data_IF_623843191379
#
_entry.id   IF_623843191379
#
_cell.length_a   1.000
_cell.length_b   1.000
_cell.length_c   1.000
_cell.angle_alpha   90.00
_cell.angle_beta   90.00
_cell.angle_gamma   90.00
#
_symmetry.space_group_name_H-M   'P 1'
#
loop_
_entity.id
_entity.type
_entity.pdbx_description
1 polymer ?
#
# COMPACT_ATOMS: atom_id res chain seq x y z
N UNK A 1 10.57 -13.83 0.77
CA UNK A 1 10.03 -12.58 -0.05
C UNK A 1 10.44 -12.03 -1.52
N UNK A 2 9.40 -12.02 -2.01
CA UNK A 2 10.00 -10.97 -3.99
C UNK A 2 8.77 -10.08 -3.79
N UNK A 3 9.08 -9.06 -3.90
CA UNK A 3 8.14 -7.84 -4.39
C UNK A 3 8.02 -8.02 -6.05
N UNK A 4 6.36 -7.96 -6.91
CA UNK A 4 5.95 -8.21 -8.28
C UNK A 4 5.86 -6.89 -8.85
N UNK A 5 4.70 -6.39 -7.73
CA UNK A 5 4.14 -5.14 -8.30
C UNK A 5 3.33 -4.05 -7.31
N UNK A 6 3.99 -2.78 -7.29
CA UNK A 6 3.39 -1.84 -6.51
C UNK A 6 2.60 -0.59 -7.22
N UNK A 7 1.37 -0.49 -6.40
CA UNK A 7 0.60 0.77 -7.19
C UNK A 7 0.12 1.64 -5.79
N UNK A 8 0.59 3.21 -6.01
CA UNK A 8 -0.07 3.91 -5.13
C UNK A 8 -1.25 4.90 -5.97
N UNK A 9 -2.23 5.08 -4.72
CA UNK A 9 -3.32 6.24 -5.30
C UNK A 9 -3.27 7.41 -4.06
N UNK A 10 -2.93 8.50 -3.88
CA UNK A 10 -2.98 9.59 -3.45
C UNK A 10 -2.15 9.72 -2.33
N UNK A 11 -1.19 9.12 -2.44
CA UNK A 11 -0.09 8.37 -1.32
C UNK A 11 0.78 9.06 -1.10
N UNK A 12 1.32 10.02 0.18
CA UNK A 12 2.72 10.40 0.57
C UNK A 12 2.70 11.74 -1.02
N UNK A 13 3.68 11.54 -1.18
CA UNK A 13 4.10 13.06 -2.45
C UNK A 13 3.50 12.81 -3.48
N UNK A 14 2.62 11.87 -4.13
CA UNK A 14 2.42 11.06 -5.24
C UNK A 14 0.27 11.55 -4.86
N UNK A 15 0.18 12.28 -5.74
CA UNK A 15 -1.40 13.08 -5.52
C UNK A 15 -2.21 12.07 -6.30
N UNK A 16 -1.50 11.77 -7.74
CA UNK A 16 -2.05 10.54 -8.76
C UNK A 16 -1.80 8.84 -8.31
N UNK A 17 -2.13 8.48 -9.40
CA UNK A 17 -1.57 7.21 -9.62
C UNK A 17 -0.27 6.93 -10.03
N UNK A 18 0.63 6.30 -9.34
CA UNK A 18 1.92 5.48 -9.60
C UNK A 18 2.10 4.37 -9.13
N UNK A 19 2.87 3.51 -10.26
CA UNK A 19 2.88 2.30 -10.50
C UNK A 19 4.70 1.68 -10.28
N UNK A 20 5.15 0.76 -9.81
CA UNK A 20 6.41 0.15 -10.00
C UNK A 20 5.68 -1.50 -10.36
N UNK A 21 6.89 -1.98 -11.41
CA UNK A 21 7.07 -3.17 -11.67
C UNK A 21 8.11 -3.50 -11.22
N UNK A 22 8.17 -4.55 -10.39
CA UNK A 22 9.36 -4.76 -9.67
C UNK A 22 10.07 -5.82 -10.23
N UNK A 23 9.82 -6.90 -11.30
CA UNK A 23 9.48 -7.72 -12.02
C UNK A 23 10.41 -7.39 -13.31
N UNK A 24 9.96 -6.24 -14.18
CA UNK A 24 10.37 -5.33 -14.96
C UNK A 24 12.37 -4.79 -14.63
N UNK A 25 12.04 -4.71 -13.25
CA UNK A 25 13.19 -3.63 -12.71
C UNK A 25 14.44 -4.51 -12.35
N UNK A 26 14.00 -6.19 -11.80
CA UNK A 26 14.56 -6.97 -11.09
C UNK A 26 15.05 -7.92 -12.15
N UNK A 27 14.89 -8.20 -13.74
CA UNK A 27 15.60 -8.80 -14.72
C UNK A 27 17.35 -9.00 -13.99
N UNK A 28 17.93 -7.86 -13.73
CA UNK A 28 19.14 -8.19 -13.18
C UNK A 28 19.59 -7.94 -11.93
N UNK A 29 18.73 -8.55 -11.38
CA UNK A 29 18.89 -8.61 -9.18
C UNK A 29 18.88 -7.56 -8.81
N UNK A 30 19.39 -6.24 -9.43
CA UNK A 30 19.17 -4.95 -8.66
C UNK A 30 18.71 -3.88 -9.10
N UNK A 31 18.38 -3.14 -8.53
CA UNK A 31 17.72 -1.95 -8.71
C UNK A 31 17.89 -0.50 -8.13
N UNK A 32 18.09 0.75 -8.71
CA UNK A 32 18.44 1.77 -7.84
C UNK A 32 17.19 2.60 -8.23
N UNK A 33 16.45 3.36 -6.85
CA UNK A 33 15.80 3.89 -6.36
C UNK A 33 16.93 5.51 -6.49
N UNK A 34 16.84 6.10 -7.36
CA UNK A 34 17.55 7.43 -8.16
C UNK A 34 16.81 8.51 -8.03
N UNK A 35 16.86 9.72 -7.49
CA UNK A 35 16.35 10.93 -7.58
C UNK A 35 16.97 12.56 -6.62
N UNK A 36 16.32 13.29 -6.54
CA UNK A 36 16.55 14.31 -5.65
C UNK A 36 15.60 14.52 -4.63
N UNK A 37 16.55 14.60 -3.23
CA UNK A 37 15.86 14.60 -2.10
C UNK A 37 14.22 15.07 -2.08
N UNK A 38 12.73 14.83 -1.83
CA UNK A 38 12.16 15.09 -1.86
C UNK A 38 11.25 14.65 -3.35
N UNK A 39 11.77 13.90 -3.94
CA UNK A 39 11.19 13.36 -4.99
C UNK A 39 10.40 12.22 -4.98
N UNK A 40 10.26 11.92 -3.76
CA UNK A 40 9.43 10.69 -2.97
C UNK A 40 9.84 8.76 -2.98
N UNK A 41 10.97 9.06 -2.86
CA UNK A 41 12.00 7.83 -2.83
C UNK A 41 11.54 7.01 -1.55
N UNK A 42 11.82 7.54 -0.57
CA UNK A 42 11.16 6.92 0.90
C UNK A 42 9.85 6.53 0.56
N UNK A 43 9.34 7.13 0.51
CA UNK A 43 7.60 7.68 0.19
C UNK A 43 7.58 5.79 -0.43
N UNK A 44 8.04 5.06 -1.73
CA UNK A 44 8.19 4.25 -2.24
C UNK A 44 8.10 3.06 -1.28
N UNK A 45 9.16 3.29 0.06
CA UNK A 45 10.16 2.70 0.76
C UNK A 45 8.68 1.84 1.62
N UNK A 46 7.88 3.09 1.99
CA UNK A 46 7.02 3.33 3.07
C UNK A 46 5.92 2.90 2.70
N UNK A 47 5.13 2.65 1.19
CA UNK A 47 4.10 2.26 0.46
C UNK A 47 4.26 0.50 0.50
N UNK A 48 5.56 0.26 0.61
CA UNK A 48 6.07 -1.20 0.71
C UNK A 48 5.68 -1.85 2.23
N UNK A 49 6.01 -0.99 2.88
CA UNK A 49 6.20 -1.03 4.63
C UNK A 49 5.18 -0.96 4.77
N UNK A 50 3.96 -0.28 4.58
CA UNK A 50 2.41 0.42 4.83
C UNK A 50 1.76 -0.92 4.62
N UNK A 51 2.09 -1.62 3.10
CA UNK A 51 1.33 -2.41 2.52
C UNK A 51 1.13 -4.01 3.44
N UNK A 52 2.72 -3.97 4.01
CA UNK A 52 2.83 -5.20 4.53
C UNK A 52 2.49 -5.69 6.17
N UNK A 53 3.20 -3.92 6.80
CA UNK A 53 3.13 -4.05 8.58
C UNK A 53 1.83 -3.37 8.86
N UNK A 54 0.66 -2.68 7.84
CA UNK A 54 0.25 -1.62 8.11
C UNK A 54 0.68 -0.23 8.66
N UNK A 55 1.83 0.00 8.56
CA UNK A 55 2.65 1.28 9.62
C UNK A 55 3.35 1.72 8.50
N UNK A 56 4.13 2.63 8.74
CA UNK A 56 5.77 3.23 8.20
C UNK A 56 6.80 3.16 8.95
N UNK A 57 7.86 3.22 8.73
CA UNK A 57 8.71 3.63 9.91
C UNK A 57 9.13 4.94 10.12
N UNK A 58 9.47 5.28 11.26
CA UNK A 58 9.65 6.63 11.96
C UNK A 58 8.72 7.87 12.61
N UNK A 59 9.03 8.91 13.08
CA UNK A 59 8.12 9.49 13.53
C UNK A 59 6.99 9.72 12.40
N UNK A 60 6.52 9.58 11.52
CA UNK A 60 5.57 9.59 10.28
C UNK A 60 3.69 9.29 10.88
N UNK A 61 3.70 9.97 11.50
CA UNK A 61 1.83 9.84 11.80
C UNK A 61 1.52 9.71 10.70
N UNK A 62 0.51 7.96 10.58
CA UNK A 62 -0.42 7.41 10.04
C UNK A 62 -1.57 8.25 9.67
N UNK A 63 -1.56 9.30 10.33
CA UNK A 63 -2.65 10.24 9.76
C UNK A 63 -2.17 11.18 8.81
N UNK A 64 -1.05 10.83 8.43
CA UNK A 64 -0.72 11.91 6.65
C UNK A 64 -0.21 10.85 5.91
N UNK A 65 -0.48 9.77 5.88
CA UNK A 65 -0.07 9.16 4.55
C UNK A 65 -1.08 9.80 3.03
N UNK A 66 -2.21 10.17 3.50
CA UNK A 66 -2.71 10.42 2.29
C UNK A 66 -2.44 11.94 1.99
N UNK A 67 -1.71 12.27 0.56
CA UNK A 67 -1.18 13.11 -0.34
C UNK A 67 -1.97 14.56 -0.05
N UNK A 68 -1.34 15.53 0.65
CA UNK A 68 -2.05 17.02 0.49
C UNK A 68 -2.27 17.71 -0.54
N UNK A 69 -1.69 17.25 -1.69
CA UNK A 69 -1.46 17.10 -3.39
C UNK A 69 -2.77 16.67 -3.76
N UNK A 70 -3.05 15.71 -3.59
CA UNK A 70 -4.41 15.32 -4.25
C UNK A 70 -5.77 15.63 -4.13
N UNK A 71 -6.44 15.31 -5.02
CA UNK A 71 -8.26 15.61 -5.35
C UNK A 71 -8.48 15.37 -3.29
N UNK A 72 -9.02 16.38 -2.71
CA UNK A 72 -9.42 16.02 -1.40
C UNK A 72 -10.24 14.97 -1.39
N UNK A 73 -11.08 14.12 -2.07
CA UNK A 73 -11.82 13.18 -2.18
C UNK A 73 -10.95 12.01 -2.84
N UNK A 74 -10.24 12.17 -2.93
CA UNK A 74 -9.73 10.69 -3.48
C UNK A 74 -8.90 9.94 -2.33
N UNK A 75 -9.47 8.57 -2.74
CA UNK A 75 -9.18 7.51 -2.02
C UNK A 75 -7.55 7.23 -1.31
N UNK A 76 -6.21 7.45 -0.39
CA UNK A 76 -5.42 7.10 -0.35
C UNK A 76 -5.25 5.44 -0.71
N UNK A 77 -4.51 5.21 -1.47
CA UNK A 77 -4.53 3.61 -1.51
C UNK A 77 -3.10 2.96 -1.62
N UNK A 78 -2.74 1.44 -1.63
CA UNK A 78 -1.41 1.23 -1.48
C UNK A 78 -1.71 -0.57 -1.89
N UNK A 79 -1.22 -1.18 -3.28
CA UNK A 79 -1.37 -2.44 -3.55
C UNK A 79 0.02 -2.69 -3.79
N UNK A 80 0.15 -4.00 -3.12
CA UNK A 80 1.44 -4.69 -3.14
C UNK A 80 1.58 -6.09 -3.79
N UNK A 81 1.72 -6.49 -4.52
CA UNK A 81 1.69 -7.86 -5.07
C UNK A 81 3.27 -8.69 -4.66
N UNK A 82 3.41 -9.71 -3.83
CA UNK A 82 4.25 -10.56 -3.78
C UNK A 82 4.21 -11.64 -3.43
N UNK A 83 5.80 -12.45 -3.47
CA UNK A 83 5.68 -14.47 -3.22
C UNK A 83 6.43 -14.24 -2.02
N UNK A 84 5.57 -15.69 -1.57
CA UNK A 84 6.62 -16.12 -0.85
C UNK A 84 6.88 -17.47 -0.78
N UNK A 85 8.19 -17.86 -1.31
CA UNK A 85 8.00 -19.07 -1.81
C UNK A 85 7.19 -19.27 -3.76
N UNK A 86 6.66 -20.35 -3.52
CA UNK A 86 5.77 -20.45 -4.98
C UNK A 86 4.48 -19.64 -4.80
N UNK A 87 3.64 -19.20 -3.55
CA UNK A 87 2.64 -18.56 -3.17
C UNK A 87 2.96 -17.35 -3.84
N UNK A 88 2.05 -16.21 -4.57
CA UNK A 88 1.47 -15.16 -4.89
C UNK A 88 0.08 -14.32 -3.77
N UNK A 89 0.83 -13.48 -3.26
CA UNK A 89 -0.14 -12.62 -2.38
C UNK A 89 -0.75 -11.14 -3.23
N UNK A 90 -1.62 -10.35 -3.11
CA UNK A 90 -1.78 -9.40 -3.24
C UNK A 90 -2.59 -8.89 -1.87
N UNK A 91 -2.04 -8.37 -1.44
CA UNK A 91 -2.47 -6.87 -0.55
C UNK A 91 -3.07 -5.53 -0.80
N UNK A 92 -4.09 -5.12 -0.59
CA UNK A 92 -4.44 -3.48 -0.86
C UNK A 92 -4.97 -3.24 0.28
N UNK A 93 -4.60 -1.81 0.71
CA UNK A 93 -4.55 -1.13 1.75
C UNK A 93 -5.05 0.21 1.62
N UNK A 94 -6.16 1.24 2.33
CA UNK A 94 -6.11 2.55 2.70
C UNK A 94 -6.13 2.67 4.14
N UNK A 95 -5.14 3.82 4.37
CA UNK A 95 -5.42 4.47 5.50
C UNK A 95 -6.47 4.83 6.12
N UNK A 96 -6.74 5.46 7.29
CA UNK A 96 -7.77 6.07 7.76
C UNK A 96 -7.04 7.24 7.39
N UNK A 97 -8.32 7.87 6.87
CA UNK A 97 -8.33 9.33 6.12
C UNK A 97 -9.44 10.37 5.78
N UNK A 98 -9.25 11.45 6.10
CA UNK A 98 -10.07 12.78 5.70
C UNK A 98 -10.56 12.94 4.34
N UNK A 99 -11.94 13.19 4.26
CA UNK A 99 -12.21 14.03 3.04
C UNK A 99 -13.88 14.58 3.39
N UNK A 100 -14.24 15.53 2.23
CA UNK A 100 -15.44 16.06 1.99
C UNK A 100 -16.40 15.58 2.20
N UNK A 101 -17.86 15.26 2.60
CA UNK A 101 -18.61 14.71 2.50
C UNK A 101 -19.04 14.59 0.90
N UNK A 102 -19.54 13.86 0.95
CA UNK A 102 -20.81 13.63 -0.10
C UNK A 102 -21.81 14.49 -0.49
N UNK A 103 -22.49 14.48 0.38
CA UNK A 103 -23.92 15.43 0.43
C UNK A 103 -23.67 16.80 1.23
N UNK A 104 -22.43 17.30 2.21
CA UNK A 104 -22.35 18.53 2.56
C UNK A 104 -20.55 18.82 2.35
N UNK A 105 -20.02 19.00 1.00
CA UNK A 105 -18.66 19.41 0.87
C UNK A 105 -18.04 19.97 1.93
N UNK A 106 -18.79 20.91 2.62
CA UNK A 106 -17.88 22.09 3.94
C UNK A 106 -17.76 21.11 4.74
N UNK A 107 -18.28 20.04 4.88
CA UNK A 107 -17.99 19.15 6.00
C UNK A 107 -17.31 18.01 6.00
N UNK A 108 -16.38 17.80 6.68
CA UNK A 108 -14.95 16.67 6.85
C UNK A 108 -15.74 15.27 7.70
N UNK A 109 -15.96 14.23 6.72
CA UNK A 109 -16.18 12.48 7.60
C UNK A 109 -14.47 12.40 7.23
N UNK A 110 -14.31 10.90 8.57
CA UNK A 110 -13.21 10.11 8.68
C UNK A 110 -13.67 9.15 7.67
N UNK A 111 -12.99 8.61 7.47
CA UNK A 111 -13.02 7.09 6.70
C UNK A 111 -11.69 6.16 7.45
N UNK A 112 -12.61 4.74 7.38
CA UNK A 112 -11.56 3.92 8.67
C UNK A 112 -10.72 3.42 7.69
N UNK A 113 -9.75 3.04 8.05
CA UNK A 113 -8.64 2.14 7.34
C UNK A 113 -9.15 0.81 6.67
N UNK A 114 -8.68 0.45 5.59
CA UNK A 114 -9.10 -0.53 5.14
C UNK A 114 -8.51 -1.33 4.73
N UNK A 115 -8.40 -3.02 4.33
CA UNK A 115 -7.62 -4.13 4.07
C UNK A 115 -7.91 -5.33 2.87
N UNK A 116 -7.48 -5.81 2.25
CA UNK A 116 -7.97 -7.02 1.03
C UNK A 116 -6.82 -7.91 1.46
N UNK A 117 -6.43 -8.70 1.77
CA UNK A 117 -5.72 -9.97 1.52
C UNK A 117 -5.82 -10.97 0.85
N UNK A 118 -5.38 -11.38 -0.66
CA UNK A 118 -5.81 -12.63 -1.53
C UNK A 118 -4.47 -13.07 -1.79
N UNK A 119 -4.96 -14.28 -2.27
CA UNK A 119 -3.82 -15.41 -2.85
C UNK A 119 -4.21 -15.88 -3.64
N UNK A 120 -3.08 -15.87 -4.82
CA UNK A 120 -3.33 -16.56 -6.02
C UNK A 120 -3.18 -18.03 -6.58
N UNK A 121 -4.63 -18.47 -6.59
CA UNK A 121 -4.85 -19.96 -6.96
C UNK A 121 -4.94 -20.21 -8.39
N UNK A 122 -4.49 -21.04 -8.85
CA UNK A 122 -5.06 -21.34 -10.92
C UNK A 122 -5.60 -20.15 -11.75
N UNK A 123 -4.37 -18.80 -11.36
CA UNK A 123 -4.33 -17.81 -11.85
C UNK A 123 -5.24 -16.85 -11.64
N UNK A 124 -6.30 -16.82 -10.39
CA UNK A 124 -7.60 -16.27 -9.75
C UNK A 124 -6.71 -15.93 -8.25
N UNK A 125 -7.27 -14.52 -8.11
CA UNK A 125 -6.92 -13.64 -6.53
C UNK A 125 -8.46 -14.38 -6.19
N UNK A 126 -7.81 -15.36 -4.90
CA UNK A 126 -8.93 -15.47 -4.14
C UNK A 126 -8.63 -14.59 -2.08
N UNK A 127 -9.62 -14.69 -2.08
CA UNK A 127 -9.61 -13.49 -0.58
C UNK A 127 -9.22 -14.27 0.46
N UNK A 128 -8.23 -14.21 1.43
CA UNK A 128 -7.74 -14.95 2.94
C UNK A 128 -8.22 -14.58 3.97
N UNK A 129 -8.63 -13.39 4.16
CA UNK A 129 -9.11 -12.96 5.42
C UNK A 129 -10.04 -11.45 5.40
N UNK A 130 -10.78 -11.91 6.47
CA UNK A 130 -11.78 -10.74 6.70
C UNK A 130 -11.03 -9.71 7.66
N UNK A 131 -11.48 -8.59 7.55
CA UNK A 131 -11.27 -7.76 9.15
C UNK A 131 -9.52 -7.69 8.98
N UNK A 132 -9.17 -6.55 9.61
CA UNK A 132 -7.83 -5.61 9.27
C UNK A 132 -6.96 -6.31 10.74
N UNK A 133 -7.31 -7.36 11.79
CA UNK A 133 -6.38 -8.09 12.26
C UNK A 133 -6.20 -9.23 12.25
N UNK A 134 -7.39 -9.95 11.41
CA UNK A 134 -6.92 -11.16 10.80
C UNK A 134 -6.46 -11.31 9.48
N UNK A 135 -6.58 -10.15 8.74
CA UNK A 135 -5.06 -10.06 7.66
C UNK A 135 -3.90 -9.83 8.14
N UNK A 136 -3.34 -8.55 8.86
CA UNK A 136 -2.63 -8.52 9.23
C UNK A 136 -1.86 -10.15 10.30
N UNK A 137 -2.00 -10.66 10.69
CA UNK A 137 -2.09 -11.59 11.20
C UNK A 137 -1.65 -12.63 9.93
N UNK A 138 -2.41 -13.07 9.14
CA UNK A 138 -1.69 -13.71 7.92
C UNK A 138 -0.64 -12.72 7.33
N UNK A 139 -0.91 -12.14 7.04
CA UNK A 139 0.36 -11.54 6.56
C UNK A 139 1.79 -11.57 7.09
N UNK A 140 1.35 -11.30 8.54
CA UNK A 140 2.69 -11.50 9.54
C UNK A 140 3.39 -13.40 9.55
N UNK A 141 2.23 -14.47 9.77
CA UNK A 141 2.97 -15.58 9.45
C UNK A 141 3.05 -15.55 8.14
N UNK A 142 3.12 -15.17 6.84
CA UNK A 142 3.04 -15.40 5.66
C UNK A 142 4.22 -14.47 5.21
N UNK A 143 5.06 -13.97 5.96
CA UNK A 143 6.30 -13.38 5.73
C UNK A 143 7.42 -13.92 7.06
N UNK A 144 6.83 -14.32 7.81
CA UNK A 144 7.57 -15.20 8.64
C UNK A 144 8.31 -14.70 10.09
N UNK A 145 7.57 -13.85 10.53
CA UNK A 145 7.82 -12.88 11.21
C UNK A 145 7.01 -13.62 12.50
N UNK A 146 6.72 -14.65 13.10
CA UNK A 146 5.80 -14.51 14.33
C UNK A 146 6.93 -15.27 15.66
#
# INVERSE_FOLDING_TARGET
MRLHYLALHAFGPFPGHETVDFDALGQDGLFLLQGRTGSGKSSILDAVTFALYGDVPGERDRTQLKSTHADPRAEPSVQLDFSVGEEMFRVWRAPQHQRPQVRNPEKIAQVNQQITLHRRVSGEWMPMASGIQAANDEIRRVIGLD
#
